data_IF_984565118457
#
_entry.id   IF_984565118457
#
_cell.length_a   1.000
_cell.length_b   1.000
_cell.length_c   1.000
_cell.angle_alpha   90.00
_cell.angle_beta   90.00
_cell.angle_gamma   90.00
#
_symmetry.space_group_name_H-M   'P 1'
#
loop_
_entity.id
_entity.type
_entity.pdbx_description
1 polymer ?
#
# COMPACT_ATOMS: atom_id res chain seq x y z
N UNK A 1 -0.44 69.80 -37.19
CA UNK A 1 -0.91 71.46 -36.66
C UNK A 1 -2.11 71.31 -36.44
N UNK A 2 -3.23 70.80 -35.45
CA UNK A 2 -4.42 71.59 -35.02
C UNK A 2 -5.46 70.78 -35.81
N UNK A 3 -6.68 70.22 -35.61
CA UNK A 3 -7.64 70.67 -34.21
C UNK A 3 -8.84 69.58 -34.27
N UNK A 4 -9.30 68.79 -33.57
CA UNK A 4 -10.96 68.89 -32.79
C UNK A 4 -11.91 68.20 -33.77
N UNK A 5 -12.69 67.37 -33.97
CA UNK A 5 -13.90 67.45 -33.52
C UNK A 5 -14.90 66.33 -32.56
N UNK A 6 -15.23 66.23 -31.69
CA UNK A 6 -16.36 65.33 -31.02
C UNK A 6 -17.59 65.53 -31.56
N UNK A 7 -18.30 64.34 -31.68
CA UNK A 7 -20.09 64.25 -31.47
C UNK A 7 -20.15 63.04 -30.89
N UNK A 8 -20.89 62.63 -29.73
CA UNK A 8 -22.07 61.75 -29.36
C UNK A 8 -23.22 61.84 -30.23
N UNK A 9 -24.15 61.50 -30.18
CA UNK A 9 -25.73 60.81 -29.92
C UNK A 9 -25.74 59.52 -30.00
N UNK A 10 -26.75 59.41 -28.71
CA UNK A 10 -27.85 58.49 -28.41
C UNK A 10 -28.40 57.04 -29.63
N UNK A 11 -28.79 56.29 -29.33
CA UNK A 11 -29.01 55.12 -27.90
C UNK A 11 -29.52 54.27 -28.76
N UNK A 12 -29.96 52.80 -27.75
CA UNK A 12 -30.92 52.11 -27.79
C UNK A 12 -30.94 50.71 -26.93
N UNK A 13 -31.22 50.54 -26.17
CA UNK A 13 -31.70 49.80 -25.52
C UNK A 13 -32.20 48.22 -26.06
N UNK A 14 -31.06 47.30 -25.89
CA UNK A 14 -32.00 45.53 -26.05
C UNK A 14 -31.11 44.91 -24.93
N UNK A 15 -31.86 44.29 -24.21
CA UNK A 15 -31.80 43.23 -23.04
C UNK A 15 -31.39 41.98 -23.94
N UNK A 16 -30.72 40.54 -22.94
CA UNK A 16 -30.48 39.65 -22.78
C UNK A 16 -30.08 38.78 -23.77
N UNK A 17 -28.75 38.46 -24.07
CA UNK A 17 -28.72 36.92 -23.64
C UNK A 17 -27.16 36.49 -23.86
N UNK A 18 -26.72 36.49 -22.94
CA UNK A 18 -24.93 36.19 -22.92
C UNK A 18 -24.97 34.41 -23.11
N UNK A 19 -24.69 34.55 -24.43
CA UNK A 19 -24.46 33.01 -25.54
C UNK A 19 -22.74 32.29 -25.00
N UNK A 20 -22.14 31.75 -23.91
CA UNK A 20 -21.13 31.78 -23.73
C UNK A 20 -20.77 30.48 -24.70
N UNK A 21 -20.07 30.74 -25.92
CA UNK A 21 -19.08 30.15 -26.76
C UNK A 21 -18.42 29.44 -26.33
N UNK A 22 -18.50 28.22 -25.87
CA UNK A 22 -16.97 26.74 -25.96
C UNK A 22 -17.52 26.22 -26.37
N UNK A 23 -17.36 26.18 -27.60
CA UNK A 23 -16.77 24.95 -28.76
C UNK A 23 -15.51 25.07 -29.05
N UNK A 24 -14.59 24.40 -29.36
CA UNK A 24 -13.54 23.82 -30.01
C UNK A 24 -12.99 22.36 -29.76
N UNK A 25 -13.14 21.68 -30.74
CA UNK A 25 -12.65 20.36 -29.75
C UNK A 25 -10.87 20.24 -29.94
N UNK A 26 -10.53 19.77 -28.95
CA UNK A 26 -8.51 19.53 -28.94
C UNK A 26 -8.85 18.42 -30.26
N UNK A 27 -7.66 17.98 -31.41
CA UNK A 27 -7.54 17.32 -32.21
C UNK A 27 -6.64 16.67 -31.50
N UNK A 28 -6.87 15.58 -32.48
CA UNK A 28 -5.84 14.12 -32.22
C UNK A 28 -4.21 14.06 -32.33
N UNK A 29 -3.68 14.78 -32.07
CA UNK A 29 -2.51 14.82 -32.28
C UNK A 29 -1.58 15.43 -31.30
N UNK A 30 -2.00 15.47 -29.83
CA UNK A 30 -1.45 15.18 -28.82
C UNK A 30 -1.52 13.17 -28.16
N UNK A 31 -1.75 12.73 -28.72
CA UNK A 31 -2.43 11.47 -27.91
C UNK A 31 -1.17 10.49 -28.36
N UNK A 32 0.08 10.61 -29.32
CA UNK A 32 0.51 9.32 -29.82
C UNK A 32 2.06 9.14 -28.98
N UNK A 33 2.58 9.79 -28.31
CA UNK A 33 3.85 9.99 -27.66
C UNK A 33 3.83 9.27 -26.39
N UNK A 34 3.17 8.84 -25.93
CA UNK A 34 2.73 7.74 -24.57
C UNK A 34 2.55 6.39 -24.46
N UNK A 35 2.63 5.65 -25.42
CA UNK A 35 1.99 4.22 -25.46
C UNK A 35 2.60 3.54 -26.12
N UNK A 36 3.86 3.37 -26.69
CA UNK A 36 4.69 2.55 -27.22
C UNK A 36 5.54 1.98 -26.01
N UNK A 37 5.31 1.18 -24.94
CA UNK A 37 6.45 0.57 -24.01
C UNK A 37 5.31 -1.26 -23.76
N UNK A 38 4.89 -2.23 -24.64
CA UNK A 38 4.22 -3.20 -23.87
C UNK A 38 3.92 -4.03 -24.78
N UNK A 39 5.29 -4.57 -25.33
CA UNK A 39 4.70 -6.15 -25.93
C UNK A 39 6.50 -6.89 -25.96
N UNK A 40 7.03 -7.81 -25.55
CA UNK A 40 7.83 -8.92 -25.10
C UNK A 40 8.52 -9.50 -24.55
N UNK A 41 7.15 -10.39 -23.59
CA UNK A 41 7.11 -11.91 -23.38
C UNK A 41 7.76 -13.10 -24.29
N UNK A 42 8.52 -13.66 -23.81
CA UNK A 42 9.04 -15.11 -24.78
C UNK A 42 9.45 -15.91 -23.53
N UNK A 43 8.91 -17.55 -24.11
CA UNK A 43 9.79 -18.57 -23.16
C UNK A 43 8.49 -18.91 -21.90
N UNK A 44 8.27 -20.43 -21.68
CA UNK A 44 8.49 -21.42 -22.57
C UNK A 44 8.07 -22.45 -21.62
N UNK A 45 7.45 -23.18 -22.85
CA UNK A 45 6.29 -24.03 -21.75
C UNK A 45 7.11 -25.85 -22.00
N UNK A 46 6.86 -26.35 -21.25
CA UNK A 46 7.10 -27.94 -20.55
C UNK A 46 6.04 -28.59 -19.89
N UNK A 47 5.00 -29.51 -20.40
CA UNK A 47 4.37 -30.64 -20.20
C UNK A 47 4.13 -31.19 -18.43
N UNK A 48 2.84 -31.83 -18.56
CA UNK A 48 2.64 -32.90 -17.90
C UNK A 48 1.66 -32.25 -16.79
N UNK A 49 0.04 -33.28 -16.93
CA UNK A 49 -0.23 -34.49 -17.72
C UNK A 49 -0.31 -35.47 -16.09
N UNK A 50 -1.87 -35.86 -16.02
CA UNK A 50 -2.15 -37.04 -14.79
C UNK A 50 -3.30 -36.61 -14.23
N UNK A 51 -4.50 -36.95 -14.53
CA UNK A 51 -5.76 -37.57 -14.46
C UNK A 51 -6.19 -37.75 -12.48
N UNK A 52 -7.60 -37.32 -12.09
CA UNK A 52 -7.94 -38.33 -11.19
C UNK A 52 -9.17 -37.38 -10.45
N UNK A 53 -10.18 -37.76 -10.81
CA UNK A 53 -11.46 -38.15 -9.35
C UNK A 53 -11.64 -37.19 -8.28
N UNK A 54 -13.46 -37.25 -8.29
CA UNK A 54 -14.31 -36.58 -7.32
C UNK A 54 -14.45 -37.20 -6.28
N UNK A 55 -14.99 -36.12 -5.56
CA UNK A 55 -16.17 -36.51 -4.53
C UNK A 55 -15.73 -36.62 -3.12
N UNK A 56 -15.27 -35.58 -1.87
CA UNK A 56 -17.00 -35.58 -1.24
C UNK A 56 -17.26 -34.66 -0.22
N UNK A 57 -18.17 -34.72 0.00
CA UNK A 57 -18.69 -33.42 1.31
C UNK A 57 -18.01 -33.61 2.69
N UNK A 58 -17.93 -32.64 3.23
CA UNK A 58 -17.98 -32.45 4.71
C UNK A 58 -18.49 -31.40 5.42
N UNK A 59 -19.33 -31.83 6.20
CA UNK A 59 -20.51 -30.93 7.10
C UNK A 59 -19.35 -29.84 8.12
N UNK A 60 -20.17 -28.92 8.32
CA UNK A 60 -19.23 -27.66 8.97
C UNK A 60 -19.82 -27.46 10.43
N UNK A 61 -19.55 -27.64 11.29
CA UNK A 61 -19.43 -27.71 12.65
C UNK A 61 -18.81 -26.09 13.09
N UNK A 62 -20.10 -25.51 13.41
CA UNK A 62 -20.47 -24.02 14.11
C UNK A 62 -19.81 -23.63 15.45
N UNK A 63 -18.73 -22.71 15.21
CA UNK A 63 -18.08 -22.09 15.69
C UNK A 63 -18.25 -20.96 16.41
N UNK A 64 -18.19 -20.24 17.81
CA UNK A 64 -19.00 -19.10 18.29
C UNK A 64 -18.14 -18.08 17.29
N UNK A 65 -18.74 -17.17 16.61
CA UNK A 65 -18.10 -15.92 15.85
C UNK A 65 -17.70 -14.97 17.13
N UNK A 66 -15.90 -14.86 16.89
CA UNK A 66 -15.38 -14.35 17.65
C UNK A 66 -15.75 -12.65 17.40
N UNK A 67 -16.22 -11.99 18.29
CA UNK A 67 -16.23 -10.95 18.62
C UNK A 67 -14.78 -9.62 17.72
N UNK A 68 -15.11 -9.06 16.93
CA UNK A 68 -14.18 -8.27 16.20
C UNK A 68 -13.35 -6.70 17.11
N UNK A 69 -12.33 -7.43 17.59
CA UNK A 69 -11.01 -6.07 18.01
C UNK A 69 -11.28 -4.29 17.43
N UNK A 70 -11.73 -3.80 18.51
CA UNK A 70 -11.67 -2.44 17.84
C UNK A 70 -10.21 -2.16 16.89
N UNK A 71 -11.15 -0.99 16.68
CA UNK A 71 -10.50 0.05 15.94
C UNK A 71 -8.63 0.25 16.42
N UNK A 72 -7.73 0.18 15.82
CA UNK A 72 -6.41 1.39 16.34
C UNK A 72 -6.42 2.76 16.44
N UNK A 73 -6.80 3.02 18.30
CA UNK A 73 -6.96 4.39 18.00
C UNK A 73 -8.39 4.91 18.75
N UNK A 74 -9.01 3.60 19.08
CA UNK A 74 -10.52 3.93 19.75
C UNK A 74 -10.35 4.13 21.19
N UNK A 75 -10.99 5.24 21.81
CA UNK A 75 -10.52 5.75 23.04
C UNK A 75 -11.78 5.09 23.80
N UNK A 76 -11.65 5.21 25.20
CA UNK A 76 -12.43 5.76 26.19
C UNK A 76 -12.26 6.90 26.79
N UNK A 77 -13.26 8.01 27.24
CA UNK A 77 -14.30 7.99 26.42
C UNK A 77 -14.55 8.43 24.69
N UNK A 78 -14.88 8.38 24.03
CA UNK A 78 -16.48 8.78 23.94
C UNK A 78 -17.04 6.98 24.04
N UNK A 79 -16.20 5.85 23.81
CA UNK A 79 -16.46 4.40 23.43
C UNK A 79 -16.46 4.09 25.05
N UNK A 80 -17.88 2.93 24.54
CA UNK A 80 -18.07 2.47 26.12
C UNK A 80 -17.53 1.69 26.34
N UNK A 81 -17.25 1.00 25.58
CA UNK A 81 -16.06 -0.60 26.05
C UNK A 81 -14.97 -0.47 24.31
N UNK A 82 -13.84 -1.33 24.86
CA UNK A 82 -12.84 -1.66 23.95
C UNK A 82 -12.72 -2.99 23.44
N UNK A 83 -12.70 -3.75 22.79
CA UNK A 83 -12.71 -4.98 22.44
C UNK A 83 -11.01 -5.46 21.87
N UNK A 84 -10.04 -6.19 22.67
CA UNK A 84 -8.73 -6.80 22.30
C UNK A 84 -8.45 -7.76 21.18
N UNK A 85 -7.66 -7.47 21.08
CA UNK A 85 -7.08 -8.65 19.66
C UNK A 85 -7.31 -9.87 19.87
N UNK A 86 -7.83 -10.25 21.14
CA UNK A 86 -7.59 -11.70 21.65
C UNK A 86 -9.49 -11.66 22.04
N UNK A 87 -10.33 -10.56 21.82
CA UNK A 87 -11.71 -10.78 22.12
C UNK A 87 -11.93 -10.34 23.29
N UNK A 88 -11.35 -10.16 24.27
CA UNK A 88 -11.55 -9.67 25.55
C UNK A 88 -12.04 -8.36 25.45
N UNK A 89 -13.28 -7.80 26.41
CA UNK A 89 -13.50 -6.64 26.38
C UNK A 89 -13.65 -5.69 27.69
N UNK A 90 -13.01 -4.56 27.41
CA UNK A 90 -12.25 -3.72 28.00
C UNK A 90 -12.76 -2.05 28.84
N UNK A 91 -13.36 -2.16 29.65
CA UNK A 91 -13.77 -0.84 29.99
C UNK A 91 -13.04 0.18 31.09
N UNK A 92 -13.66 1.21 31.62
CA UNK A 92 -13.66 2.00 32.49
C UNK A 92 -14.73 2.03 33.62
N UNK A 93 -14.35 1.48 34.95
CA UNK A 93 -15.24 1.42 35.91
C UNK A 93 -15.09 2.15 36.85
N UNK A 94 -15.15 3.72 37.34
CA UNK A 94 -15.13 4.20 38.72
C UNK A 94 -13.51 4.11 38.47
N UNK A 95 -12.82 4.38 37.47
CA UNK A 95 -11.24 5.03 37.52
C UNK A 95 -10.71 3.77 36.89
N UNK A 96 -10.76 2.82 36.91
CA UNK A 96 -9.70 1.33 37.04
C UNK A 96 -10.67 0.73 35.44
N UNK A 97 -9.44 0.19 35.02
CA UNK A 97 -9.22 -0.59 33.76
C UNK A 97 -10.00 -2.16 34.71
N UNK A 98 -11.00 -2.85 33.40
CA UNK A 98 -11.42 -4.05 33.75
C UNK A 98 -11.42 -4.71 32.44
N UNK A 99 -11.33 -5.71 32.50
CA UNK A 99 -11.11 -6.92 31.73
C UNK A 99 -12.38 -7.58 31.63
N UNK A 100 -13.42 -7.94 31.00
CA UNK A 100 -14.37 -9.12 30.88
C UNK A 100 -15.33 -8.70 32.06
N UNK A 101 -15.17 -7.48 32.54
CA UNK A 101 -16.39 -7.37 33.75
C UNK A 101 -14.89 -7.31 34.94
N UNK A 102 -14.28 -8.17 35.33
CA UNK A 102 -12.95 -8.02 36.51
C UNK A 102 -12.05 -6.86 36.44
N UNK A 103 -11.44 -7.12 37.47
CA UNK A 103 -10.88 -5.13 37.75
C UNK A 103 -9.32 -6.14 37.77
N UNK A 104 -8.79 -5.38 36.88
CA UNK A 104 -7.19 -5.02 36.14
C UNK A 104 -6.16 -4.82 36.80
N UNK A 105 -5.39 -5.59 37.84
CA UNK A 105 -4.25 -4.20 38.61
C UNK A 105 -2.55 -4.06 37.40
N UNK A 106 -3.50 -2.66 37.56
CA UNK A 106 -2.48 -2.42 36.30
C UNK A 106 -1.23 -1.35 37.27
N UNK A 107 -1.01 -0.84 38.70
CA UNK A 107 0.26 -0.49 39.14
C UNK A 107 -0.14 1.36 39.40
N UNK A 108 -1.14 1.30 38.62
CA UNK A 108 -1.45 3.22 38.76
C UNK A 108 -1.43 3.55 40.45
N UNK A 109 -1.30 4.53 40.74
CA UNK A 109 -1.46 4.95 41.95
C UNK A 109 -2.27 6.09 42.04
N UNK A 110 -2.99 6.21 41.17
CA UNK A 110 -4.37 7.47 40.89
C UNK A 110 -5.07 7.23 39.84
N UNK A 111 -6.22 7.19 39.96
CA UNK A 111 -7.42 6.64 38.63
C UNK A 111 -7.27 7.10 37.56
N UNK A 112 -7.60 6.39 36.26
CA UNK A 112 -7.71 6.39 35.04
C UNK A 112 -8.34 7.38 34.82
N UNK A 113 -8.69 7.70 33.69
CA UNK A 113 -9.33 8.75 33.11
C UNK A 113 -9.62 8.70 31.71
N UNK A 114 -8.98 8.02 30.89
CA UNK A 114 -8.86 7.62 29.55
C UNK A 114 -8.32 6.35 29.03
N UNK A 115 -9.21 5.08 28.67
CA UNK A 115 -8.09 3.91 27.89
C UNK A 115 -7.93 4.37 26.40
N UNK A 116 -7.48 3.56 26.06
CA UNK A 116 -6.76 4.02 24.26
C UNK A 116 -6.64 2.38 23.78
N UNK A 117 -7.20 1.98 22.80
CA UNK A 117 -6.60 0.95 22.13
C UNK A 117 -5.51 1.33 20.72
N UNK A 118 -4.49 0.97 20.93
CA UNK A 118 -3.73 1.26 19.75
C UNK A 118 -2.48 0.61 19.46
N UNK A 119 -2.70 -0.20 18.08
CA UNK A 119 -1.66 -0.64 17.34
C UNK A 119 -1.62 -2.38 18.06
N UNK A 120 -2.89 -2.68 18.61
CA UNK A 120 -2.40 -3.89 19.32
C UNK A 120 -2.71 -4.30 20.46
N UNK A 121 -2.00 -3.18 21.47
CA UNK A 121 -2.20 -2.59 22.43
C UNK A 121 -3.48 -2.08 23.34
N UNK A 122 -3.43 -2.04 24.55
CA UNK A 122 -4.40 -1.34 25.70
C UNK A 122 -3.28 -0.16 26.54
N UNK A 123 -3.64 0.93 25.86
CA UNK A 123 -3.40 1.84 27.46
C UNK A 123 -4.34 2.69 27.98
N UNK A 124 -3.72 3.24 29.33
CA UNK A 124 -4.85 3.79 30.07
C UNK A 124 -3.61 5.01 30.52
N UNK A 125 -4.49 5.88 30.06
CA UNK A 125 -3.86 7.33 30.86
C UNK A 125 -4.74 8.01 32.46
N UNK A 126 -3.87 7.70 33.19
CA UNK A 126 -4.51 8.26 34.67
C UNK A 126 -4.66 9.97 34.98
N UNK A 127 -5.54 10.13 36.38
CA UNK A 127 -5.66 11.64 35.99
C UNK A 127 -4.54 12.76 36.46
N UNK A 128 -3.60 12.25 36.69
CA UNK A 128 -2.08 12.56 37.17
C UNK A 128 -1.28 13.04 35.59
N UNK A 129 -1.97 12.43 34.68
CA UNK A 129 -1.73 12.57 33.52
C UNK A 129 -0.37 11.26 32.55
N UNK A 130 -0.27 10.31 33.38
CA UNK A 130 0.74 9.60 33.05
C UNK A 130 -0.02 8.40 31.91
N UNK A 131 0.66 8.13 31.54
CA UNK A 131 0.59 6.74 30.17
C UNK A 131 1.01 5.56 30.79
N UNK A 132 -0.01 4.58 30.71
CA UNK A 132 0.63 2.95 31.11
C UNK A 132 -0.04 2.16 29.93
N UNK A 133 1.13 1.25 29.95
CA UNK A 133 1.01 -0.04 28.32
C UNK A 133 0.54 -1.39 29.25
N UNK A 134 -0.12 -1.62 28.67
CA UNK A 134 -0.57 -3.40 29.09
C UNK A 134 0.40 -4.03 28.77
N UNK A 135 0.53 -5.50 29.45
CA UNK A 135 1.05 -6.36 28.33
C UNK A 135 2.28 -7.17 29.93
N UNK A 136 2.53 -6.32 30.73
CA UNK A 136 3.26 -6.70 32.32
C UNK A 136 1.92 -6.76 33.18
N UNK A 137 2.96 -7.52 34.55
CA UNK A 137 1.60 -6.91 35.72
C UNK A 137 2.85 -6.79 36.67
N UNK A 138 2.81 -5.34 37.27
CA UNK A 138 1.96 -4.24 37.08
C UNK A 138 1.88 -3.60 35.37
N UNK A 139 1.32 -2.74 35.15
CA UNK A 139 1.59 -2.30 33.94
C UNK A 139 2.70 -1.34 33.73
N UNK A 140 3.17 -1.63 32.44
CA UNK A 140 4.06 -0.54 32.13
C UNK A 140 3.87 0.72 32.68
N UNK A 141 4.80 1.88 33.60
CA UNK A 141 4.15 2.94 33.31
C UNK A 141 5.66 3.87 32.22
N UNK A 142 4.61 4.83 31.20
CA UNK A 142 5.26 5.16 30.24
C UNK A 142 5.78 6.98 30.16
N UNK A 143 4.86 7.25 31.35
CA UNK A 143 5.11 9.08 32.00
C UNK A 143 4.12 9.57 30.83
N UNK A 144 4.46 10.73 30.83
CA UNK A 144 3.25 11.66 30.11
C UNK A 144 3.25 11.62 29.13
N UNK A 145 3.85 11.03 28.13
CA UNK A 145 3.88 10.89 26.30
C UNK A 145 3.13 10.06 25.97
N UNK A 146 2.13 10.77 25.34
CA UNK A 146 1.38 10.42 24.97
C UNK A 146 1.60 9.06 23.81
N UNK A 147 1.07 7.84 24.09
CA UNK A 147 1.62 6.57 23.36
C UNK A 147 1.88 6.64 21.77
N UNK A 148 0.32 7.45 21.32
CA UNK A 148 0.20 7.71 20.00
C UNK A 148 1.44 8.29 19.02
N UNK A 149 2.31 9.50 19.82
CA UNK A 149 3.72 10.30 19.82
C UNK A 149 5.07 9.75 20.30
N UNK A 150 5.06 8.75 21.19
CA UNK A 150 6.30 8.27 21.95
C UNK A 150 6.97 7.24 21.03
N UNK A 151 6.06 7.12 19.92
CA UNK A 151 6.66 5.96 19.12
C UNK A 151 7.81 6.69 17.99
N UNK A 152 7.88 8.14 18.24
CA UNK A 152 9.22 8.66 17.34
C UNK A 152 10.57 9.41 18.19
N UNK A 153 10.43 8.74 19.39
CA UNK A 153 12.08 9.02 20.14
C UNK A 153 12.38 8.14 21.31
N UNK A 154 13.89 7.43 20.86
CA UNK A 154 14.19 7.00 21.68
C UNK A 154 14.79 7.56 22.57
N UNK A 155 15.61 6.59 24.52
CA UNK A 155 16.18 5.52 24.19
C UNK A 155 16.40 5.23 25.39
N UNK A 156 16.90 3.77 25.53
CA UNK A 156 17.94 3.16 26.62
C UNK A 156 17.48 2.26 27.35
N UNK A 157 17.42 1.01 27.38
CA UNK A 157 18.39 0.06 28.36
C UNK A 157 17.64 -0.58 29.48
N UNK A 158 16.66 -1.37 29.26
CA UNK A 158 17.42 -3.01 30.13
C UNK A 158 16.74 -4.15 29.29
N UNK A 159 17.50 -5.71 29.40
CA UNK A 159 17.46 -6.32 28.29
C UNK A 159 15.73 -6.90 29.03
N UNK A 160 15.38 -6.84 27.53
CA UNK A 160 13.99 -7.87 27.61
C UNK A 160 14.49 -9.36 27.25
N UNK A 161 13.46 -10.20 28.02
CA UNK A 161 13.73 -11.54 27.64
C UNK A 161 13.58 -11.84 26.15
N UNK A 162 14.76 -12.71 25.32
CA UNK A 162 14.85 -13.23 24.05
C UNK A 162 13.49 -14.25 23.61
N UNK A 163 12.72 -14.30 24.45
CA UNK A 163 11.70 -15.62 23.52
C UNK A 163 11.15 -14.76 22.67
N UNK A 164 11.27 -14.90 21.05
CA UNK A 164 10.85 -14.93 19.97
C UNK A 164 11.33 -13.24 18.99
N UNK A 165 12.31 -12.97 19.67
CA UNK A 165 12.95 -12.27 18.54
C UNK A 165 14.67 -11.82 18.35
N UNK A 166 15.36 -12.67 17.21
CA UNK A 166 16.15 -12.52 16.70
C UNK A 166 16.93 -11.29 16.19
N UNK A 167 18.58 -10.86 16.35
CA UNK A 167 18.78 -9.52 15.47
C UNK A 167 19.67 -10.40 14.35
N UNK A 168 19.61 -9.61 13.54
CA UNK A 168 20.08 -9.99 12.09
C UNK A 168 21.44 -9.98 12.13
N UNK A 169 22.43 -9.24 13.20
CA UNK A 169 23.58 -9.23 14.05
C UNK A 169 24.24 -10.59 14.17
N UNK A 170 23.57 -11.56 14.74
CA UNK A 170 23.69 -12.99 14.99
C UNK A 170 23.64 -13.86 13.84
N UNK A 171 23.42 -13.43 12.62
CA UNK A 171 23.91 -14.35 11.63
C UNK A 171 24.80 -13.27 10.98
N UNK A 172 25.86 -12.75 11.17
CA UNK A 172 26.67 -12.14 10.53
C UNK A 172 26.68 -10.98 9.67
N UNK A 173 25.16 -9.92 9.76
CA UNK A 173 25.02 -8.68 9.29
C UNK A 173 25.89 -7.90 9.25
N UNK A 174 26.69 -6.90 8.68
CA UNK A 174 27.41 -5.98 9.32
C UNK A 174 26.67 -4.74 9.68
N UNK A 175 25.76 -4.33 8.27
CA UNK A 175 24.83 -2.93 8.47
C UNK A 175 25.65 -1.59 8.90
N UNK A 176 26.99 -1.78 8.30
CA UNK A 176 27.97 -0.59 8.52
C UNK A 176 27.14 -0.02 7.06
N UNK A 177 26.85 0.05 6.49
CA UNK A 177 26.39 0.98 5.27
C UNK A 177 26.95 0.52 3.71
N UNK A 178 28.20 -0.15 4.14
CA UNK A 178 28.95 -0.96 2.69
C UNK A 178 29.14 -2.37 2.60
N UNK A 179 29.33 -2.87 3.78
CA UNK A 179 29.88 -4.29 3.11
C UNK A 179 28.11 -4.96 2.51
N UNK A 180 28.88 -5.86 1.50
CA UNK A 180 27.29 -6.79 1.16
C UNK A 180 27.06 -7.61 1.92
N UNK A 181 25.74 -7.29 2.69
CA UNK A 181 25.15 -8.19 4.13
C UNK A 181 24.10 -8.82 3.40
N UNK A 182 23.65 -9.12 1.95
CA UNK A 182 22.71 -10.15 1.35
C UNK A 182 23.04 -11.52 2.01
N UNK A 183 24.32 -12.19 1.61
CA UNK A 183 24.38 -13.47 2.27
C UNK A 183 23.97 -13.67 3.95
N UNK A 184 23.83 -12.57 4.97
CA UNK A 184 24.18 -12.70 5.64
C UNK A 184 22.53 -12.68 6.45
N UNK A 185 21.61 -11.69 5.41
CA UNK A 185 20.44 -11.23 5.77
C UNK A 185 19.39 -12.27 5.41
N UNK A 186 19.56 -12.94 4.08
CA UNK A 186 18.79 -14.28 3.80
C UNK A 186 19.43 -15.38 4.74
N UNK A 187 20.58 -15.61 5.86
CA UNK A 187 20.50 -16.62 6.91
C UNK A 187 19.65 -15.97 7.68
N UNK A 188 19.33 -14.75 7.94
CA UNK A 188 18.49 -14.36 9.15
C UNK A 188 17.47 -14.76 8.83
N UNK A 189 16.86 -14.14 7.54
CA UNK A 189 15.50 -14.47 7.55
C UNK A 189 15.27 -15.68 7.31
N UNK A 190 16.01 -17.06 6.92
CA UNK A 190 15.85 -18.73 6.77
C UNK A 190 16.21 -18.76 8.40
N UNK A 191 16.76 -18.34 9.16
CA UNK A 191 16.90 -19.04 10.34
C UNK A 191 15.87 -18.28 11.62
N UNK A 192 15.17 -16.89 11.04
CA UNK A 192 13.81 -16.68 11.89
C UNK A 192 12.74 -17.03 11.71
N UNK A 193 12.01 -17.70 10.88
CA UNK A 193 11.26 -18.08 10.55
C UNK A 193 10.17 -18.63 12.00
N UNK A 194 9.42 -17.86 12.22
CA UNK A 194 8.32 -18.36 13.40
C UNK A 194 8.84 -17.56 14.57
N UNK A 195 9.56 -16.67 13.88
CA UNK A 195 10.02 -15.62 15.40
C UNK A 195 10.20 -14.34 14.64
N UNK A 196 10.70 -13.15 15.06
CA UNK A 196 11.15 -11.97 15.10
C UNK A 196 12.23 -11.89 14.37
N UNK A 197 12.71 -11.67 12.91
CA UNK A 197 13.92 -10.75 12.82
C UNK A 197 13.96 -9.58 13.06
N UNK A 198 14.92 -8.48 13.75
CA UNK A 198 14.99 -7.33 14.12
C UNK A 198 16.17 -7.38 13.14
N UNK A 199 16.22 -6.37 11.74
CA UNK A 199 17.18 -5.64 10.95
C UNK A 199 17.53 -4.38 11.77
N UNK A 200 18.77 -4.24 12.02
CA UNK A 200 19.54 -3.33 13.43
C UNK A 200 20.17 -2.58 12.50
N UNK A 201 20.69 -2.52 11.61
CA UNK A 201 22.02 -1.52 10.73
C UNK A 201 21.76 -1.52 9.51
N UNK A 202 22.47 -0.51 8.99
CA UNK A 202 22.06 -0.04 7.50
C UNK A 202 22.69 -0.54 6.34
N UNK A 203 22.08 -1.98 6.21
CA UNK A 203 22.53 -2.87 5.58
C UNK A 203 22.49 -2.45 3.53
N UNK A 204 23.66 -3.25 3.35
CA UNK A 204 23.75 -3.05 1.81
C UNK A 204 23.43 -5.02 1.05
N UNK A 205 22.43 -4.87 -0.04
CA UNK A 205 22.31 -6.09 -0.76
C UNK A 205 23.12 -5.87 -2.28
N UNK A 206 23.30 -7.03 -3.11
CA UNK A 206 23.68 -7.25 -4.49
C UNK A 206 22.13 -7.01 -4.60
N UNK A 207 22.05 -7.25 -6.37
CA UNK A 207 20.69 -7.40 -7.51
C UNK A 207 20.04 -8.71 -7.01
N UNK A 208 21.06 -9.62 -6.24
CA UNK A 208 20.26 -11.24 -5.99
C UNK A 208 18.92 -10.96 -5.21
N UNK A 209 19.23 -10.11 -4.27
CA UNK A 209 17.84 -9.39 -3.59
C UNK A 209 17.66 -10.81 -2.35
N UNK A 210 16.33 -10.64 -1.13
CA UNK A 210 16.23 -11.30 -0.49
C UNK A 210 14.68 -12.30 -0.77
N UNK A 211 15.02 -13.47 -0.14
CA UNK A 211 13.80 -14.04 -0.72
C UNK A 211 13.32 -14.38 0.73
N UNK A 212 11.52 -14.40 1.24
CA UNK A 212 10.88 -14.77 2.10
C UNK A 212 10.30 -15.82 2.11
N UNK A 213 10.10 -16.26 3.37
CA UNK A 213 9.52 -17.78 3.52
C UNK A 213 7.92 -17.51 4.15
N UNK A 214 7.22 -18.23 4.51
CA UNK A 214 5.85 -18.77 5.52
C UNK A 214 5.99 -17.86 6.37
N UNK A 215 5.56 -17.83 6.82
CA UNK A 215 5.92 -17.35 8.59
C UNK A 215 6.80 -15.88 9.35
N UNK A 216 7.52 -15.97 7.94
CA UNK A 216 8.11 -14.44 8.03
C UNK A 216 7.54 -13.44 9.25
N UNK A 217 8.58 -12.99 10.14
CA UNK A 217 8.21 -11.97 10.90
C UNK A 217 9.39 -10.79 11.00
N UNK A 218 9.35 -9.67 9.99
CA UNK A 218 10.75 -9.16 10.03
C UNK A 218 10.20 -7.53 10.69
N UNK A 219 11.70 -7.33 11.37
CA UNK A 219 11.10 -5.64 11.72
C UNK A 219 11.89 -4.74 11.47
N UNK A 220 12.43 -3.72 11.31
CA UNK A 220 13.57 -2.59 11.00
C UNK A 220 12.96 -1.61 11.97
N UNK A 221 14.61 -1.82 12.94
CA UNK A 221 15.15 -0.64 13.89
C UNK A 221 15.03 0.89 13.75
N UNK A 222 14.34 1.55 14.42
CA UNK A 222 14.94 2.92 14.08
C UNK A 222 16.22 3.14 13.14
N UNK A 223 16.02 3.59 11.86
CA UNK A 223 17.10 4.16 11.20
C UNK A 223 17.97 3.13 10.76
N UNK A 224 17.25 1.98 11.01
CA UNK A 224 17.93 0.66 10.16
C UNK A 224 17.37 0.68 8.52
N UNK A 225 17.97 0.23 7.92
CA UNK A 225 17.94 0.32 6.17
C UNK A 225 18.04 -0.92 5.00
N UNK A 226 17.97 -1.13 3.98
CA UNK A 226 18.52 -2.06 3.20
C UNK A 226 18.26 -1.08 1.66
N UNK A 227 20.28 -0.85 1.67
CA UNK A 227 20.13 -0.41 0.23
C UNK A 227 20.92 -1.02 -0.90
N UNK A 228 20.49 -1.17 -2.19
CA UNK A 228 20.99 -1.70 -2.92
C UNK A 228 22.49 -1.03 -3.42
N UNK A 229 23.46 -2.13 -3.44
CA UNK A 229 24.99 -1.88 -4.39
C UNK A 229 25.13 -1.45 -5.69
N UNK A 230 26.01 -1.08 -6.08
CA UNK A 230 25.91 -0.52 -7.34
C UNK A 230 25.92 -1.42 -8.34
N UNK A 231 24.99 -1.65 -9.25
CA UNK A 231 24.66 -2.92 -10.34
C UNK A 231 24.24 -2.50 -11.71
N UNK A 232 23.74 -3.74 -12.82
CA UNK A 232 23.90 -3.50 -13.74
C UNK A 232 22.84 -4.70 -14.10
N UNK A 233 21.92 -4.12 -14.45
CA UNK A 233 20.18 -5.49 -14.42
C UNK A 233 19.29 -4.39 -14.43
N UNK A 234 18.56 -4.59 -15.34
CA UNK A 234 17.20 -4.32 -16.03
C UNK A 234 16.01 -5.28 -14.80
N UNK A 235 15.97 -6.25 -14.19
CA UNK A 235 15.64 -6.53 -13.15
C UNK A 235 15.77 -7.05 -11.68
N UNK A 236 15.66 -6.21 -10.78
CA UNK A 236 15.52 -7.01 -9.65
C UNK A 236 14.33 -7.19 -8.60
N UNK A 237 13.96 -7.96 -7.45
CA UNK A 237 13.56 -7.34 -6.51
C UNK A 237 14.42 -7.58 -5.21
N UNK A 238 14.05 -6.15 -4.47
CA UNK A 238 15.32 -6.30 -2.65
C UNK A 238 14.64 -7.25 -1.68
N UNK A 239 12.68 -7.45 -1.71
CA UNK A 239 12.58 -8.48 -0.92
C UNK A 239 11.65 -9.46 -2.20
N UNK A 240 11.25 -10.46 -1.90
CA UNK A 240 10.48 -11.40 -2.67
C UNK A 240 9.87 -12.00 -1.53
N UNK A 241 8.38 -11.27 -1.72
CA UNK A 241 7.20 -11.80 -0.96
C UNK A 241 6.37 -13.45 -1.96
N UNK A 242 7.21 -13.83 -2.59
CA UNK A 242 6.27 -15.18 -3.38
C UNK A 242 5.99 -16.57 -2.85
N UNK A 243 4.57 -16.71 -3.47
CA UNK A 243 4.05 -18.11 -3.10
C UNK A 243 4.05 -18.54 -1.25
N UNK A 244 4.11 -17.76 -0.60
CA UNK A 244 4.30 -17.58 0.42
C UNK A 244 3.19 -17.12 1.48
N UNK A 245 3.07 -17.57 2.87
CA UNK A 245 1.74 -16.83 3.51
C UNK A 245 2.02 -16.59 5.17
N UNK A 246 1.66 -15.46 5.49
CA UNK A 246 1.70 -14.82 6.79
C UNK A 246 2.78 -14.31 6.89
N UNK A 247 3.10 -13.34 6.34
CA UNK A 247 4.02 -12.31 6.34
C UNK A 247 3.68 -11.39 7.15
N UNK A 248 4.67 -10.47 8.14
CA UNK A 248 4.60 -9.81 8.66
C UNK A 248 5.80 -8.48 8.62
N UNK A 249 6.11 -7.54 7.74
CA UNK A 249 7.12 -7.15 7.63
C UNK A 249 6.77 -5.46 8.43
N UNK A 250 7.25 -4.88 9.09
CA UNK A 250 7.37 -3.72 9.77
C UNK A 250 8.56 -2.54 9.73
N UNK A 251 7.78 -1.30 9.28
CA UNK A 251 9.00 -0.03 8.73
C UNK A 251 9.93 -0.56 8.17
N UNK A 252 9.86 -1.37 6.84
CA UNK A 252 10.84 -1.73 6.10
C UNK A 252 11.43 -0.47 5.73
N UNK A 253 12.70 0.01 5.33
CA UNK A 253 13.73 1.11 4.75
C UNK A 253 14.26 0.62 3.53
N UNK A 254 13.70 0.63 2.01
CA UNK A 254 14.47 0.05 1.16
C UNK A 254 14.68 1.33 -0.12
N UNK A 255 16.32 1.44 -0.40
CA UNK A 255 16.61 2.15 -1.40
C UNK A 255 16.98 1.39 -2.42
N UNK A 256 16.44 1.16 -3.94
CA UNK A 256 16.33 0.69 -4.82
C UNK A 256 18.05 1.24 -5.46
N UNK A 257 18.89 2.58 -5.58
CA UNK A 257 19.71 3.16 -5.45
C UNK A 257 19.77 3.10 -7.34
N UNK A 258 18.38 3.65 -7.64
CA UNK A 258 18.09 3.59 -9.62
C UNK A 258 19.73 4.71 -10.22
N UNK A 259 19.97 5.36 -9.24
CA UNK A 259 21.18 5.79 -9.43
C UNK A 259 22.47 5.49 -10.05
N UNK A 260 22.99 4.23 -9.08
CA UNK A 260 23.56 3.14 -8.93
C UNK A 260 23.57 1.99 -10.22
N UNK A 261 22.73 2.15 -11.12
CA UNK A 261 22.31 0.83 -11.81
C UNK A 261 22.70 1.90 -13.33
N UNK A 262 23.32 0.93 -13.46
CA UNK A 262 24.24 0.89 -15.01
C UNK A 262 23.51 0.29 -16.35
N UNK A 263 22.44 0.05 -16.13
CA UNK A 263 21.79 -0.49 -17.28
C UNK A 263 20.82 0.77 -17.47
N UNK A 264 20.62 0.54 -19.13
CA UNK A 264 20.25 2.05 -19.95
C UNK A 264 18.68 1.26 -20.13
N UNK A 265 18.08 0.50 -20.05
CA UNK A 265 16.86 -0.19 -20.60
C UNK A 265 16.16 -0.87 -19.32
N UNK A 266 14.66 -1.45 -19.51
CA UNK A 266 14.19 -2.26 -19.11
C UNK A 266 13.63 -1.63 -17.33
N UNK A 267 12.56 -1.86 -17.07
CA UNK A 267 11.49 -1.69 -16.26
C UNK A 267 11.31 -2.40 -14.97
N UNK A 268 11.75 -3.32 -14.34
CA UNK A 268 11.51 -4.09 -13.45
C UNK A 268 12.56 -4.28 -12.25
N UNK A 269 12.55 -3.36 -11.63
CA UNK A 269 13.28 -3.07 -10.16
C UNK A 269 12.63 -2.94 -9.18
N UNK A 270 12.14 -3.71 -8.71
CA UNK A 270 10.94 -3.92 -7.73
C UNK A 270 11.76 -3.39 -5.85
N UNK A 271 11.65 -2.75 -5.16
CA UNK A 271 11.33 -2.69 -3.78
C UNK A 271 11.02 -4.01 -3.07
N UNK A 272 9.86 -4.14 -2.73
CA UNK A 272 9.06 -5.13 -2.64
C UNK A 272 8.04 -5.67 -3.42
N UNK A 273 8.17 -7.06 -3.93
CA UNK A 273 7.50 -7.80 -4.99
C UNK A 273 6.36 -9.10 -4.54
N UNK A 274 5.08 -8.90 -4.25
CA UNK A 274 4.30 -9.61 -3.58
C UNK A 274 3.94 -10.53 -4.83
N UNK A 275 3.83 -12.06 -4.96
CA UNK A 275 3.23 -12.78 -6.09
C UNK A 275 2.72 -13.69 -5.91
N UNK A 276 1.41 -14.26 -5.96
CA UNK A 276 0.87 -15.54 -5.10
C UNK A 276 0.79 -15.62 -3.86
N UNK A 277 1.05 -15.04 -2.97
CA UNK A 277 1.02 -14.62 -1.10
C UNK A 277 0.06 -14.58 -0.87
N UNK A 278 -0.11 -15.06 0.25
CA UNK A 278 -1.46 -15.13 1.54
C UNK A 278 -1.05 -14.42 2.52
N UNK A 279 -2.03 -13.32 3.22
CA UNK A 279 -2.05 -12.66 4.43
C UNK A 279 -0.48 -12.39 4.98
N UNK A 280 -0.45 -11.33 4.02
CA UNK A 280 1.36 -10.39 3.67
C UNK A 280 0.31 -8.54 4.91
N UNK A 281 0.79 -8.67 5.70
CA UNK A 281 0.79 -7.14 6.15
C UNK A 281 1.89 -6.07 6.13
N UNK A 282 2.03 -5.21 6.02
CA UNK A 282 3.67 -4.39 5.61
C UNK A 282 2.98 -2.50 6.31
N UNK A 283 3.35 -2.59 7.09
CA UNK A 283 3.29 -1.52 8.04
C UNK A 283 4.43 -0.67 8.50
N UNK A 284 3.97 1.14 7.51
CA UNK A 284 4.81 1.76 7.24
C UNK A 284 6.34 1.75 6.43
N UNK A 285 6.10 0.73 5.24
CA UNK A 285 6.94 0.72 4.78
C UNK A 285 7.62 2.28 3.72
N UNK A 286 8.79 2.19 3.35
CA UNK A 286 9.56 3.36 2.67
C UNK A 286 10.11 2.49 1.79
N UNK A 287 9.51 2.92 0.10
CA UNK A 287 10.55 2.43 -0.83
C UNK A 287 10.92 3.57 -1.77
N UNK A 288 12.24 3.47 -1.95
CA UNK A 288 12.85 4.72 -2.77
C UNK A 288 13.40 4.73 -3.95
N UNK A 289 14.01 5.17 -4.65
CA UNK A 289 14.77 5.22 -6.15
C UNK A 289 15.01 3.52 -6.51
N UNK A 290 13.62 3.14 -6.79
CA UNK A 290 13.42 1.87 -6.98
C UNK A 290 13.76 1.72 -8.77
N UNK A 291 14.12 1.32 -9.29
CA UNK A 291 14.79 1.22 -10.50
C UNK A 291 13.44 0.46 -11.56
N UNK A 292 12.26 -0.13 -10.95
CA UNK A 292 10.67 -0.30 -11.55
C UNK A 292 10.00 0.56 -10.47
N UNK A 293 9.63 -0.37 -9.77
CA UNK A 293 8.37 -0.18 -8.67
C UNK A 293 8.44 -0.16 -7.28
N UNK A 294 7.80 1.40 -6.36
CA UNK A 294 7.67 0.59 -5.46
C UNK A 294 7.35 -0.75 -4.42
N UNK A 295 6.58 -0.80 -5.01
CA UNK A 295 5.73 -2.10 -4.26
C UNK A 295 5.22 -2.76 -5.65
N UNK A 296 5.07 -4.25 -6.16
CA UNK A 296 4.60 -4.67 -6.61
C UNK A 296 3.63 -6.36 -6.62
N UNK A 297 2.22 -6.20 -7.03
CA UNK A 297 1.54 -7.46 -6.48
C UNK A 297 0.85 -7.92 -8.04
N UNK A 298 1.19 -8.51 -7.96
CA UNK A 298 0.56 -10.28 -8.97
C UNK A 298 0.18 -11.38 -8.33
N UNK A 299 -0.06 -12.27 -9.93
CA UNK A 299 0.19 -13.50 -9.85
C UNK A 299 1.04 -14.14 -9.56
N UNK A 300 1.60 -15.53 -8.94
CA UNK A 300 2.89 -16.40 -9.04
C UNK A 300 3.97 -16.00 -9.73
N UNK A 301 5.17 -15.86 -9.60
CA UNK A 301 6.26 -15.87 -10.13
C UNK A 301 7.05 -17.23 -10.13
N UNK A 302 6.85 -17.90 -8.99
CA UNK A 302 7.33 -19.27 -9.02
C UNK A 302 6.41 -20.22 -9.72
N UNK A 303 5.32 -19.79 -10.54
CA UNK A 303 4.65 -20.90 -11.32
C UNK A 303 3.74 -21.47 -10.82
N UNK A 304 2.94 -21.60 -9.29
CA UNK A 304 1.38 -21.88 -9.07
C UNK A 304 0.98 -21.94 -10.05
N UNK A 305 0.39 -20.20 -10.41
CA UNK A 305 -0.68 -19.47 -10.55
C UNK A 305 -1.53 -18.61 -9.74
N UNK A 306 -1.34 -19.07 -8.93
CA UNK A 306 -1.65 -18.52 -7.62
C UNK A 306 -1.78 -17.04 -7.51
N UNK A 307 -2.94 -16.41 -7.48
CA UNK A 307 -3.54 -14.87 -7.82
C UNK A 307 -2.93 -14.75 -5.72
N UNK A 308 -2.57 -13.32 -5.39
CA UNK A 308 -2.16 -12.45 -4.54
C UNK A 308 -3.26 -12.61 -3.71
N UNK A 309 -3.18 -12.62 -2.33
CA UNK A 309 -4.82 -12.52 -1.70
C UNK A 309 -4.54 -11.72 -0.30
N UNK A 310 -5.47 -11.38 0.66
CA UNK A 310 -5.62 -10.70 1.76
C UNK A 310 -4.14 -9.94 1.93
N UNK A 311 -3.56 -8.78 0.86
CA UNK A 311 -2.65 -8.09 1.30
C UNK A 311 -2.83 -6.71 2.30
N UNK A 312 -1.89 -6.51 3.26
CA UNK A 312 -2.45 -5.51 3.92
C UNK A 312 -1.09 -4.29 3.92
N UNK A 313 -1.46 -2.98 3.35
CA UNK A 313 -0.76 -1.66 2.97
C UNK A 313 -0.86 -0.84 4.33
N UNK A 314 0.11 -0.10 5.15
CA UNK A 314 -0.14 0.52 5.81
C UNK A 314 1.02 1.87 5.49
N UNK A 315 0.11 2.87 5.15
CA UNK A 315 1.47 4.45 5.84
C UNK A 315 2.89 3.90 4.81
N UNK A 316 2.45 3.37 3.52
CA UNK A 316 3.27 3.04 2.40
C UNK A 316 3.88 4.23 1.57
N UNK A 317 5.12 4.78 1.76
CA UNK A 317 6.01 5.78 1.29
C UNK A 317 6.57 5.34 0.30
N UNK A 318 6.10 5.65 -1.14
CA UNK A 318 7.03 5.53 -2.46
C UNK A 318 7.66 7.00 -2.71
N UNK A 319 8.99 7.07 -2.48
CA UNK A 319 9.59 8.29 -3.69
C UNK A 319 10.48 8.09 -4.34
N UNK A 320 10.20 8.75 -5.61
CA UNK A 320 10.97 8.73 -6.57
C UNK A 320 11.44 7.76 -6.99
N UNK A 321 10.33 6.80 -7.30
CA UNK A 321 10.58 5.47 -7.71
C UNK A 321 10.82 5.65 -9.39
N UNK A 322 11.04 5.11 -10.54
CA UNK A 322 11.47 5.39 -11.74
C UNK A 322 10.54 5.19 -12.24
N UNK A 323 9.64 4.10 -12.23
CA UNK A 323 7.73 3.64 -12.93
C UNK A 323 6.99 3.76 -12.13
N UNK A 324 6.14 3.09 -11.18
CA UNK A 324 5.40 3.19 -10.39
C UNK A 324 5.82 3.17 -8.73
N UNK A 325 4.81 4.29 -7.94
CA UNK A 325 4.81 4.05 -6.69
C UNK A 325 4.51 2.33 -6.11
N UNK A 326 3.39 1.99 -6.55
CA UNK A 326 2.90 0.55 -6.66
C UNK A 326 2.12 0.50 -7.98
N UNK A 327 1.81 -1.17 -8.09
CA UNK A 327 1.66 -1.78 -9.55
C UNK A 327 0.94 -2.91 -8.33
N UNK A 328 0.05 -3.32 -9.07
CA UNK A 328 -1.37 -4.09 -9.25
C UNK A 328 -1.40 -4.72 -10.16
N UNK A 329 -0.98 -5.68 -10.86
CA UNK A 329 -1.58 -6.67 -11.70
C UNK A 329 -2.19 -7.83 -11.81
N UNK A 330 -2.27 -8.21 -10.62
CA UNK A 330 -3.45 -8.95 -9.61
C UNK A 330 -3.34 -9.05 -8.28
N UNK A 331 -5.06 -9.83 -7.83
CA UNK A 331 -4.82 -9.31 -6.34
C UNK A 331 -6.59 -9.58 -5.78
N UNK A 332 -6.63 -10.72 -5.13
CA UNK A 332 -8.02 -10.45 -4.32
C UNK A 332 -7.76 -9.94 -2.91
N UNK A 333 -8.49 -8.68 -2.15
CA UNK A 333 -8.49 -8.28 -0.93
C UNK A 333 -6.99 -7.63 -0.64
N UNK A 334 -6.96 -6.62 -1.37
CA UNK A 334 -5.29 -5.83 -1.58
C UNK A 334 -6.11 -4.58 -0.70
N UNK A 335 -5.24 -4.22 0.40
CA UNK A 335 -5.74 -2.80 1.14
C UNK A 335 -4.54 -1.73 0.99
N UNK A 336 -4.64 -0.81 0.23
CA UNK A 336 -3.76 0.31 1.14
C UNK A 336 -4.49 1.45 1.88
N UNK A 337 -3.79 1.44 2.91
CA UNK A 337 -3.97 2.84 3.82
C UNK A 337 -2.90 3.53 4.32
N UNK A 338 -3.53 4.92 3.89
CA UNK A 338 -2.85 6.37 3.99
C UNK A 338 -1.28 6.09 3.27
N UNK A 339 -0.96 5.74 1.93
CA UNK A 339 -0.32 5.81 1.36
C UNK A 339 -0.11 7.45 0.90
N UNK A 340 1.79 7.56 0.84
CA UNK A 340 2.24 8.95 -0.21
C UNK A 340 3.25 8.18 -0.96
N UNK A 341 2.76 8.44 -2.42
CA UNK A 341 2.90 7.92 -3.38
C UNK A 341 3.78 9.51 -4.24
N UNK A 342 5.10 9.97 -4.05
CA UNK A 342 5.41 11.13 -4.51
C UNK A 342 6.76 11.32 -5.79
N UNK A 343 6.98 12.48 -6.53
CA UNK A 343 8.18 12.44 -7.00
C UNK A 343 8.43 11.24 -7.73
N UNK A 344 7.42 10.99 -8.46
CA UNK A 344 7.46 9.31 -9.66
C UNK A 344 7.74 9.85 -10.75
N UNK A 345 8.98 9.27 -11.74
CA UNK A 345 9.42 9.56 -12.96
C UNK A 345 10.17 8.84 -13.79
N UNK A 346 10.57 8.68 -14.61
CA UNK A 346 11.31 8.06 -15.72
C UNK A 346 10.85 7.68 -16.43
N UNK A 347 10.25 6.35 -16.55
CA UNK A 347 9.64 5.47 -17.40
C UNK A 347 8.11 5.47 -17.22
N UNK A 348 7.74 5.08 -18.50
CA UNK A 348 5.72 5.30 -18.37
C UNK A 348 5.31 3.80 -17.71
N UNK A 349 3.87 4.22 -16.97
CA UNK A 349 2.93 5.28 -16.47
C UNK A 349 3.60 6.48 -15.92
N UNK A 350 5.19 6.12 -15.19
CA UNK A 350 5.27 7.36 -14.07
C UNK A 350 4.00 7.34 -12.95
N UNK A 351 3.08 6.55 -12.29
CA UNK A 351 2.29 7.13 -11.42
C UNK A 351 2.71 6.74 -10.17
N UNK A 352 1.71 7.46 -9.20
CA UNK A 352 1.54 7.13 -7.65
C UNK A 352 1.02 5.49 -7.49
N UNK A 353 0.15 4.98 -8.18
CA UNK A 353 -0.35 3.63 -8.59
C UNK A 353 -1.19 2.99 -10.15
N UNK A 354 -0.87 2.10 -9.96
CA UNK A 354 -1.21 1.62 -11.60
C UNK A 354 -1.72 0.13 -11.08
N UNK A 355 -2.47 0.01 -11.53
CA UNK A 355 -3.66 -1.10 -11.72
C UNK A 355 -3.45 -1.63 -12.86
N UNK A 356 -2.71 -2.06 -13.32
CA UNK A 356 -2.42 -3.02 -14.94
C UNK A 356 -2.79 -4.79 -15.01
N UNK A 357 -3.17 -5.26 -15.43
CA UNK A 357 -3.23 -6.69 -15.61
C UNK A 357 -2.70 -7.32 -16.59
N UNK A 358 -1.60 -7.72 -16.21
CA UNK A 358 -0.86 -8.33 -17.45
C UNK A 358 -1.66 -9.46 -18.72
N UNK A 359 -2.63 -9.99 -18.21
CA UNK A 359 -3.73 -10.38 -18.40
C UNK A 359 -5.10 -11.00 -18.28
N UNK A 360 -5.60 -11.96 -19.14
CA UNK A 360 -6.99 -12.32 -18.86
C UNK A 360 -6.48 -13.60 -17.21
N UNK A 361 -5.58 -13.43 -17.20
CA UNK A 361 -5.39 -14.66 -15.74
C UNK A 361 -5.99 -13.98 -14.81
N UNK A 362 -5.75 -12.34 -14.94
CA UNK A 362 -5.39 -11.69 -13.90
C UNK A 362 -7.02 -11.66 -12.98
N UNK A 363 -7.18 -11.42 -11.55
CA UNK A 363 -7.79 -11.07 -10.38
C UNK A 363 -8.10 -9.88 -10.29
N UNK A 364 -9.30 -9.13 -10.06
CA UNK A 364 -9.26 -7.65 -9.57
C UNK A 364 -10.19 -6.98 -8.94
N UNK A 365 -9.95 -7.80 -7.63
CA UNK A 365 -11.17 -8.00 -6.74
C UNK A 365 -11.28 -7.27 -5.25
N UNK A 366 -11.70 -6.98 -4.34
CA UNK A 366 -11.41 -6.25 -3.29
C UNK A 366 -10.64 -5.35 -3.00
N UNK A 367 -10.40 -4.87 -4.05
CA UNK A 367 -9.14 -3.95 -4.21
C UNK A 367 -9.78 -2.63 -3.52
N UNK A 368 -8.91 -2.19 -1.97
CA UNK A 368 -9.05 -0.83 -1.64
C UNK A 368 -8.25 0.24 -1.33
N UNK A 369 -8.06 1.26 -1.80
CA UNK A 369 -7.03 2.33 -1.97
C UNK A 369 -7.55 3.87 -0.39
N UNK A 370 -7.08 3.65 0.72
CA UNK A 370 -8.25 4.03 1.44
C UNK A 370 -7.01 5.46 1.55
N UNK A 371 -7.52 6.62 1.53
CA UNK A 371 -6.79 7.95 1.77
C UNK A 371 -5.46 8.07 1.00
N UNK A 372 -5.31 7.37 0.13
CA UNK A 372 -4.12 7.93 -0.69
C UNK A 372 -3.41 9.40 -1.33
N UNK A 373 -2.27 9.89 -0.88
CA UNK A 373 -2.08 10.93 -1.43
C UNK A 373 -0.68 10.85 -2.61
N UNK A 374 -0.90 11.52 -3.59
CA UNK A 374 -0.26 11.26 -4.84
C UNK A 374 0.59 12.44 -5.00
N UNK A 375 1.87 13.17 -5.21
CA UNK A 375 2.33 14.50 -5.78
C UNK A 375 3.83 14.52 -6.43
N UNK A 376 3.33 15.20 -7.41
CA UNK A 376 4.85 15.07 -8.17
C UNK A 376 5.04 14.39 -8.91
N UNK A 377 3.96 13.30 -9.06
CA UNK A 377 4.21 11.94 -10.29
C UNK A 377 4.20 12.36 -11.62
N UNK A 378 4.69 12.23 -12.89
CA UNK A 378 4.97 13.07 -14.15
C UNK A 378 4.10 12.13 -14.96
N UNK A 379 3.27 10.64 -14.51
CA UNK A 379 2.20 10.81 -14.91
C UNK A 379 1.13 10.67 -13.82
N UNK A 380 -0.42 9.99 -14.28
CA UNK A 380 -1.46 10.07 -13.30
C UNK A 380 -1.33 9.71 -12.14
N UNK A 381 -1.66 10.44 -10.74
CA UNK A 381 -1.77 10.42 -9.65
C UNK A 381 -1.93 8.80 -9.47
N UNK A 382 -3.55 7.68 -9.86
CA UNK A 382 -3.67 6.23 -9.87
C UNK A 382 -4.24 6.29 -11.25
N UNK A 383 -4.13 5.28 -11.82
CA UNK A 383 -4.19 4.78 -13.21
C UNK A 383 -5.00 3.16 -12.63
N UNK A 384 -5.79 3.01 -13.37
CA UNK A 384 -6.20 1.76 -13.68
C UNK A 384 -6.60 1.76 -14.99
N UNK A 385 -6.04 0.13 -16.24
CA UNK A 385 -5.73 0.31 -17.54
C UNK A 385 -6.16 -1.29 -17.79
N UNK A 386 -7.19 -1.70 -17.80
CA UNK A 386 -7.27 -2.72 -18.51
C UNK A 386 -7.66 -3.37 -20.05
N UNK A 387 -6.77 -2.81 -20.96
CA UNK A 387 -6.46 -3.35 -21.80
C UNK A 387 -5.94 -5.02 -21.90
N UNK A 388 -5.18 -5.89 -21.08
CA UNK A 388 -5.13 -6.82 -21.19
C UNK A 388 -6.34 -7.66 -20.12
N UNK A 389 -7.01 -6.90 -19.57
CA UNK A 389 -7.97 -7.76 -18.67
C UNK A 389 -9.22 -8.52 -19.46
N UNK A 390 -9.40 -7.87 -20.72
CA UNK A 390 -10.97 -8.79 -21.46
C UNK A 390 -10.30 -10.22 -21.92
N UNK A 391 -10.86 -11.12 -21.67
CA UNK A 391 -10.83 -12.53 -22.56
C UNK A 391 -11.40 -13.64 -22.29
N UNK A 392 -10.94 -15.02 -22.58
CA UNK A 392 -12.05 -16.60 -22.41
C UNK A 392 -12.45 -16.47 -21.02
N UNK A 393 -12.08 -16.04 -19.80
CA UNK A 393 -12.17 -16.43 -18.82
C UNK A 393 -13.22 -14.95 -18.42
N UNK A 394 -14.51 -15.20 -18.28
CA UNK A 394 -15.40 -13.63 -17.58
C UNK A 394 -14.79 -13.20 -16.87
N UNK A 395 -15.03 -11.93 -16.67
CA UNK A 395 -14.57 -11.15 -14.96
C UNK A 395 -15.18 -10.68 -14.52
N UNK A 396 -15.03 -10.24 -13.64
CA UNK A 396 -15.57 -9.20 -12.45
C UNK A 396 -14.61 -7.99 -11.51
N UNK A 397 -14.27 -7.39 -11.61
CA UNK A 397 -13.66 -6.04 -11.04
C UNK A 397 -14.56 -5.29 -10.14
N UNK A 398 -13.84 -5.59 -8.81
CA UNK A 398 -14.15 -4.90 -7.70
C UNK A 398 -13.10 -3.95 -7.09
N UNK A 399 -12.93 -2.73 -7.50
CA UNK A 399 -11.90 -1.53 -7.43
C UNK A 399 -12.16 -0.20 -6.52
N UNK A 400 -11.73 -0.18 -5.21
CA UNK A 400 -12.85 0.69 -4.20
C UNK A 400 -11.78 1.65 -4.04
N UNK A 401 -11.46 3.21 -4.11
CA UNK A 401 -10.83 4.39 -3.84
C UNK A 401 -11.28 5.40 -3.17
N UNK A 402 -10.97 5.84 -1.92
CA UNK A 402 -11.87 6.72 -1.38
C UNK A 402 -10.63 7.71 -0.68
N UNK A 403 -11.51 9.14 -0.65
CA UNK A 403 -10.41 10.09 -0.25
C UNK A 403 -8.95 10.74 -1.09
N UNK A 404 -8.72 10.15 -2.15
CA UNK A 404 -7.41 10.34 -2.46
C UNK A 404 -7.62 11.85 -2.92
N UNK A 405 -6.26 12.57 -2.29
CA UNK A 405 -5.70 14.08 -3.00
C UNK A 405 -4.67 13.67 -3.71
N UNK A 406 -4.84 14.07 -4.93
CA UNK A 406 -3.59 14.66 -5.65
C UNK A 406 -3.22 15.42 -5.80
N UNK A 407 -1.79 15.74 -6.32
CA UNK A 407 -1.33 16.94 -7.15
C UNK A 407 -0.70 16.98 -7.94
N UNK A 408 -0.46 15.68 -9.02
CA UNK A 408 0.30 15.21 -9.69
C UNK A 408 -0.14 15.95 -11.22
N UNK A 409 1.04 15.72 -11.91
CA UNK A 409 1.07 17.08 -13.48
C UNK A 409 -0.19 16.49 -14.15
N UNK A 410 -0.29 14.97 -14.42
CA UNK A 410 -1.18 15.18 -15.75
C UNK A 410 -2.53 14.77 -15.22
N UNK A 411 -2.75 14.67 -14.22
CA UNK A 411 -4.24 14.29 -13.45
C UNK A 411 -4.65 13.31 -12.51
N UNK A 412 -5.17 13.41 -11.43
CA UNK A 412 -5.39 12.50 -11.05
C UNK A 412 -5.92 11.11 -10.63
N UNK A 413 -6.87 10.69 -11.72
CA UNK A 413 -7.42 9.65 -11.84
C UNK A 413 -7.02 9.25 -13.17
N UNK A 414 -7.13 8.41 -14.02
CA UNK A 414 -7.29 7.90 -14.68
C UNK A 414 -7.87 6.20 -15.06
N UNK A 415 -9.05 6.25 -15.18
CA UNK A 415 -9.33 4.63 -16.33
C UNK A 415 -9.21 4.24 -17.75
N UNK A 416 -9.10 3.61 -18.26
CA UNK A 416 -9.47 3.58 -19.51
C UNK A 416 -8.91 1.71 -20.38
N UNK A 417 -8.52 1.54 -21.09
CA UNK A 417 -8.01 0.82 -22.46
C UNK A 417 -9.01 -1.03 -22.25
N UNK A 418 -9.91 -0.71 -21.55
CA UNK A 418 -10.96 -1.68 -21.92
C UNK A 418 -11.85 -1.78 -22.92
N UNK A 419 -11.51 -3.17 -23.83
CA UNK A 419 -12.04 -3.56 -25.31
C UNK A 419 -12.57 -4.83 -24.98
N UNK A 420 -13.96 -4.93 -24.75
CA UNK A 420 -14.42 -6.28 -24.73
C UNK A 420 -14.11 -7.46 -25.53
N UNK A 421 -14.60 -6.94 -27.31
CA UNK A 421 -13.86 -7.47 -28.15
C UNK A 421 -15.32 -8.98 -27.91
N UNK A 422 -16.24 -8.59 -27.52
CA UNK A 422 -17.37 -10.33 -27.21
C UNK A 422 -17.18 -10.56 -25.97
N UNK A 423 -15.83 -10.56 -25.40
CA UNK A 423 -15.75 -11.29 -23.55
C UNK A 423 -16.65 -10.61 -22.87
N UNK A 424 -16.52 -10.64 -21.73
CA UNK A 424 -17.59 -10.68 -20.45
C UNK A 424 -16.56 -9.99 -19.17
N UNK A 425 -16.47 -8.68 -19.09
CA UNK A 425 -15.89 -8.00 -17.65
C UNK A 425 -17.15 -6.74 -17.31
N UNK A 426 -17.57 -7.43 -16.01
CA UNK A 426 -18.56 -6.96 -14.68
C UNK A 426 -18.11 -6.18 -13.64
N UNK A 427 -18.27 -5.81 -13.35
CA UNK A 427 -18.23 -4.67 -12.02
C UNK A 427 -18.27 -3.57 -11.95
N UNK A 428 -17.71 -3.25 -10.72
CA UNK A 428 -17.01 -1.49 -10.43
C UNK A 428 -15.27 -1.27 -10.44
N UNK A 429 -15.59 0.36 -10.64
CA UNK A 429 -14.37 0.76 -10.41
C UNK A 429 -15.11 2.25 -9.38
N UNK A 430 -14.94 2.59 -8.70
CA UNK A 430 -14.96 3.86 -7.74
C UNK A 430 -13.95 4.60 -7.04
N UNK A 431 -14.08 5.40 -7.05
CA UNK A 431 -13.38 6.80 -6.27
C UNK A 431 -14.12 7.64 -5.77
N UNK A 432 -14.23 7.90 -4.61
CA UNK A 432 -15.77 8.46 -4.26
C UNK A 432 -14.73 9.61 -2.43
N UNK A 433 -15.33 10.53 -2.36
CA UNK A 433 -14.31 11.87 -2.25
C UNK A 433 -13.54 12.24 -2.41
N UNK A 434 -12.97 12.56 -3.61
CA UNK A 434 -11.83 12.86 -3.42
C UNK A 434 -11.87 14.09 -4.03
N UNK A 435 -10.20 14.63 -3.40
CA UNK A 435 -9.93 16.03 -3.76
C UNK A 435 -8.65 16.31 -4.48
N UNK A 436 -9.12 16.70 -5.41
CA UNK A 436 -7.93 17.35 -6.84
C UNK A 436 -7.87 18.53 -7.22
N UNK A 437 -6.76 18.69 -7.95
CA UNK A 437 -6.60 20.02 -9.21
C UNK A 437 -7.35 19.81 -10.27
N UNK A 438 -7.60 19.00 -10.93
CA UNK A 438 -7.84 18.00 -12.31
C UNK A 438 -8.60 17.57 -12.31
N UNK A 439 -9.74 17.36 -13.38
CA UNK A 439 -10.66 16.39 -13.61
C UNK A 439 -10.19 14.85 -13.76
N UNK A 440 -10.85 14.02 -13.52
CA UNK A 440 -10.31 12.41 -13.77
C UNK A 440 -10.76 12.17 -15.23
N UNK A 441 -10.52 11.54 -15.89
CA UNK A 441 -10.34 11.00 -17.18
C UNK A 441 -10.57 9.44 -17.48
N UNK A 442 -11.67 9.07 -18.46
CA UNK A 442 -12.14 7.70 -19.16
C UNK A 442 -11.42 7.98 -20.24
N UNK A 443 -10.69 7.23 -20.84
CA UNK A 443 -10.20 6.62 -21.89
C UNK A 443 -10.32 5.33 -22.72
N UNK A 444 -10.82 4.83 -23.76
CA UNK A 444 -10.68 3.75 -24.78
C UNK A 444 -11.56 2.64 -23.80
N UNK A 445 -12.83 2.97 -23.48
CA UNK A 445 -13.93 2.46 -22.57
C UNK A 445 -15.09 1.74 -23.65
N UNK A 446 -15.30 0.57 -23.48
CA UNK A 446 -16.53 -0.40 -23.88
C UNK A 446 -17.63 -0.32 -22.55
N UNK A 447 -18.92 0.72 -22.81
CA UNK A 447 -19.79 0.97 -22.34
C UNK A 447 -20.33 0.02 -21.63
N UNK A 448 -20.30 -1.24 -22.24
CA UNK A 448 -20.99 -3.04 -22.01
C UNK A 448 -20.42 -3.27 -20.36
N UNK A 449 -18.85 -2.16 -20.26
CA UNK A 449 -17.64 -3.03 -19.67
C UNK A 449 -18.21 -3.06 -17.64
N UNK A 450 -17.55 -2.73 -16.55
CA UNK A 450 -17.54 -2.53 -15.97
C UNK A 450 -18.01 -0.75 -15.77
N UNK A 451 -19.07 -0.78 -14.63
CA UNK A 451 -19.03 0.64 -14.01
C UNK A 451 -17.69 1.45 -13.40
N UNK A 452 -17.82 2.55 -14.07
CA UNK A 452 -16.85 3.58 -13.40
C UNK A 452 -17.95 4.57 -12.64
N UNK A 453 -17.40 5.35 -11.24
CA UNK A 453 -17.63 6.08 -10.87
C UNK A 453 -16.87 7.00 -9.69
N UNK A 454 -17.05 7.93 -10.03
CA UNK A 454 -16.42 9.55 -9.22
C UNK A 454 -17.15 10.05 -8.50
N UNK A 455 -17.52 9.86 -6.63
CA UNK A 455 -19.28 10.04 -6.23
C UNK A 455 -18.13 11.23 -5.30
N UNK A 456 -19.03 12.52 -5.46
CA UNK A 456 -18.49 13.49 -4.53
C UNK A 456 -17.32 14.03 -4.60
N UNK A 457 -16.65 14.63 -6.12
CA UNK A 457 -15.46 14.82 -6.42
C UNK A 457 -15.19 16.19 -5.66
N UNK A 458 -14.77 16.93 -4.92
CA UNK A 458 -13.72 18.54 -4.57
C UNK A 458 -12.77 18.83 -5.87
N UNK A 459 -12.96 19.53 -6.62
CA UNK A 459 -12.03 20.01 -7.98
C UNK A 459 -11.95 21.48 -7.57
N UNK A 460 -10.54 21.53 -7.29
CA UNK A 460 -10.64 23.36 -6.89
C UNK A 460 -8.87 23.60 -6.91
#
# INVERSE_FOLDING_TARGET
MSSNRFLQTRGNNSLLSVSSNINAPLTRRNFLTYLMAGAGSAALAACGGGSEVAGTDAVADAAAVAKAASSSGTVIPPAASITDSSGGVWTLVSGHATRNGSTVSTGSPVAYTTMLYFNGVIYAKNSAGNWYKSGTTPWQNLGTADPRTAATAGSQGTATSTSGVLQDKSFGVKGDGTTNDRAALQAAIDGSVGQILLITGKSRIDATGLTLHSNTHIRFAQGASIKMLPHKTDTYQMMRVWDVSNVNIEAPYLDGSKELNSVGYGEFGMGISIAGATGVTITNPTTINCWGDGIYIGNSMGGSGKTSSNVSVSGHHANGCRRQGVSITSGNGITFTSPLWENISGTAPSCGLDIEPDDNSAVLQAIKIVNPTTQGCAGPGIQVYLGSFAGPVAKNVDIQISNHTDNCAIGPFGVGGLELNGRVVTGAITSSNPVWKQNWYLGDWDSKGPKVSVVNPKIG
#
